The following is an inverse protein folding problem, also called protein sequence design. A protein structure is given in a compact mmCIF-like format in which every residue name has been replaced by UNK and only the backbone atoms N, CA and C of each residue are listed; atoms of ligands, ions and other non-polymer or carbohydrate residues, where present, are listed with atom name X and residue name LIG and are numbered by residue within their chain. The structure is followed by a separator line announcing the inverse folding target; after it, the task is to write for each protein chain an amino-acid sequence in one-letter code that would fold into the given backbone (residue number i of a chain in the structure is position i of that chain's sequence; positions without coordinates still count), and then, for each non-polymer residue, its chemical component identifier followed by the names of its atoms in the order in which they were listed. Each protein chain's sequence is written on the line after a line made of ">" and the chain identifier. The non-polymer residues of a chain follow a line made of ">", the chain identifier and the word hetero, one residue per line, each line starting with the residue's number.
data_IF_818701318826
#
_entry.id   IF_818701318826
#
_cell.length_a   1.000
_cell.length_b   1.000
_cell.length_c   1.000
_cell.angle_alpha   90.00
_cell.angle_beta   90.00
_cell.angle_gamma   90.00
#
_symmetry.space_group_name_H-M   'P 1'
#
loop_
_entity.id
_entity.type
_entity.pdbx_description
1 polymer ?
#
# COMPACT_ATOMS: atom_id res chain seq x y z
N UNK A 1 -14.35 14.01 -10.23
CA UNK A 1 -14.68 12.58 -10.32
C UNK A 1 -13.95 11.71 -10.35
N UNK A 2 -13.75 11.33 -9.42
CA UNK A 2 -12.43 9.87 -8.87
C UNK A 2 -12.78 8.96 -9.74
N UNK A 3 -12.16 8.39 -11.07
CA UNK A 3 -12.20 7.23 -11.28
C UNK A 3 -10.74 7.07 -12.03
N UNK A 4 -10.79 5.01 -11.65
CA UNK A 4 -9.73 4.33 -12.34
C UNK A 4 -10.11 3.37 -13.12
N UNK A 5 -9.27 2.22 -13.98
CA UNK A 5 -10.12 1.16 -14.75
C UNK A 5 -10.92 0.77 -14.30
N UNK A 6 -11.16 0.26 -12.70
CA UNK A 6 -11.88 -0.89 -12.31
C UNK A 6 -12.67 -0.09 -11.08
N UNK A 7 -12.50 0.85 -10.61
CA UNK A 7 -13.24 1.93 -9.66
C UNK A 7 -13.73 3.46 -9.88
N UNK A 8 -14.76 3.69 -9.59
CA UNK A 8 -14.93 5.08 -10.01
C UNK A 8 -16.16 5.42 -8.36
N UNK A 9 -15.98 6.63 -8.02
CA UNK A 9 -16.62 7.49 -7.34
C UNK A 9 -18.21 7.31 -7.51
N UNK A 10 -18.46 6.35 -6.91
CA UNK A 10 -20.71 5.99 -6.51
C UNK A 10 -20.89 7.26 -5.75
N UNK A 11 -21.87 6.80 -4.88
CA UNK A 11 -23.35 7.34 -4.26
C UNK A 11 -22.64 7.62 -2.61
N UNK A 12 -22.90 8.79 -2.06
CA UNK A 12 -22.13 9.10 -0.74
C UNK A 12 -20.33 9.19 -0.83
N UNK A 13 -20.11 8.94 -1.83
CA UNK A 13 -18.77 9.05 -1.70
C UNK A 13 -17.91 8.26 -1.94
N UNK A 14 -18.44 6.89 -1.36
CA UNK A 14 -17.98 5.31 -1.34
C UNK A 14 -17.36 4.64 -3.26
N UNK A 15 -16.50 3.93 -3.01
CA UNK A 15 -15.91 3.29 -4.56
C UNK A 15 -16.76 2.65 -4.60
N UNK A 16 -17.27 2.35 -6.21
CA UNK A 16 -18.08 1.40 -6.96
C UNK A 16 -16.88 0.92 -7.64
N UNK A 17 -17.51 -0.42 -8.13
CA UNK A 17 -16.60 -1.49 -8.80
C UNK A 17 -17.00 -0.92 -10.09
N UNK A 18 -16.34 -0.89 -10.99
CA UNK A 18 -17.39 -0.87 -12.60
C UNK A 18 -16.49 -1.85 -13.83
N UNK A 19 -15.80 -2.80 -13.19
CA UNK A 19 -15.05 -4.13 -14.30
C UNK A 19 -15.75 -4.50 -14.81
N UNK A 20 -15.20 -5.89 -15.62
CA UNK A 20 -15.91 -7.05 -16.21
C UNK A 20 -17.01 -7.75 -15.01
N UNK A 21 -18.22 -8.18 -15.42
CA UNK A 21 -18.67 -8.45 -14.42
C UNK A 21 -18.30 -9.98 -13.57
N UNK A 22 -17.25 -11.04 -15.03
CA UNK A 22 -16.95 -12.01 -14.30
C UNK A 22 -15.90 -11.50 -12.76
N UNK A 23 -15.63 -10.31 -12.77
CA UNK A 23 -14.75 -10.00 -11.66
C UNK A 23 -15.62 -9.25 -9.96
N UNK A 24 -16.48 -9.47 -10.79
CA UNK A 24 -18.13 -8.58 -9.14
C UNK A 24 -17.37 -9.19 -8.07
N UNK A 25 -16.79 -10.93 -7.68
CA UNK A 25 -16.95 -10.95 -6.71
C UNK A 25 -15.79 -10.46 -5.87
N UNK A 26 -14.80 -10.55 -7.22
CA UNK A 26 -12.92 -9.76 -6.27
C UNK A 26 -13.46 -8.36 -5.99
N UNK A 27 -13.99 -7.34 -7.04
CA UNK A 27 -14.53 -6.16 -6.81
C UNK A 27 -15.17 -5.29 -5.63
N UNK A 28 -16.33 -6.58 -5.29
CA UNK A 28 -17.67 -5.84 -4.46
C UNK A 28 -16.52 -6.65 -3.34
N UNK A 29 -15.72 -7.87 -2.85
CA UNK A 29 -14.46 -8.14 -1.88
C UNK A 29 -13.53 -6.96 -1.34
N UNK A 30 -13.40 -6.12 -2.10
CA UNK A 30 -12.60 -4.91 -2.22
C UNK A 30 -13.18 -3.56 -1.71
N UNK A 31 -14.55 -3.34 -2.50
CA UNK A 31 -15.24 -2.26 -2.17
C UNK A 31 -16.21 -2.85 -0.96
N UNK A 32 -16.63 -3.95 -0.70
CA UNK A 32 -17.02 -3.98 0.74
C UNK A 32 -16.12 -4.46 1.99
N UNK A 33 -15.18 -5.15 2.14
CA UNK A 33 -14.74 -5.69 3.03
C UNK A 33 -13.20 -5.24 3.61
N UNK A 34 -12.19 -4.72 2.62
CA UNK A 34 -10.76 -4.41 2.63
C UNK A 34 -11.04 -3.06 2.33
N UNK A 35 -11.55 -2.17 1.95
CA UNK A 35 -11.34 -0.75 1.77
C UNK A 35 -11.42 0.01 2.99
N UNK A 36 -12.02 -0.91 3.80
CA UNK A 36 -11.58 0.14 5.16
C UNK A 36 -10.83 0.64 5.97
N UNK A 37 -9.31 -0.35 5.38
CA UNK A 37 -7.96 -0.08 5.81
C UNK A 37 -6.95 -0.21 4.80
N UNK A 38 -6.28 1.14 4.54
CA UNK A 38 -5.08 1.32 3.61
C UNK A 38 -4.06 0.00 3.92
N UNK A 39 -4.00 -0.71 4.95
CA UNK A 39 -3.04 -1.55 5.57
C UNK A 39 -3.59 -3.21 4.66
N UNK A 40 -5.25 -3.00 4.57
CA UNK A 40 -5.64 -4.69 4.28
C UNK A 40 -5.56 -4.70 2.77
N UNK A 41 -5.86 -3.30 2.13
CA UNK A 41 -5.59 -3.38 0.69
C UNK A 41 -3.88 -3.60 0.67
N UNK A 42 -2.89 -3.30 1.28
CA UNK A 42 -1.09 -3.09 1.44
C UNK A 42 -1.47 -4.90 1.10
N UNK A 43 -1.81 -5.12 2.74
CA UNK A 43 -1.67 -7.05 2.94
C UNK A 43 -1.92 -7.80 1.61
N UNK A 44 -3.17 -7.49 1.11
CA UNK A 44 -4.14 -8.35 0.07
C UNK A 44 -2.69 -8.08 -1.27
N UNK A 45 -2.38 -7.03 -1.58
CA UNK A 45 -1.53 -6.74 -2.76
C UNK A 45 -0.17 -7.73 -2.38
N UNK A 46 0.73 -7.87 -1.00
CA UNK A 46 2.07 -8.62 -0.77
C UNK A 46 0.90 -9.87 -0.85
N UNK A 47 0.50 -10.47 -0.42
CA UNK A 47 0.09 -11.75 -0.36
C UNK A 47 -0.32 -12.17 -1.78
N UNK A 48 -1.12 -11.43 -2.57
CA UNK A 48 -0.85 -11.73 -3.80
C UNK A 48 0.82 -12.12 -4.89
N UNK A 49 1.68 -11.27 -4.43
CA UNK A 49 2.98 -11.29 -5.12
C UNK A 49 3.63 -11.76 -4.24
N UNK A 50 3.35 -12.58 -3.17
CA UNK A 50 3.86 -13.86 -2.32
C UNK A 50 3.82 -15.34 -2.55
N UNK A 51 2.55 -15.18 -3.36
CA UNK A 51 1.64 -15.94 -3.94
C UNK A 51 2.32 -16.02 -5.39
N UNK A 52 2.54 -15.60 -6.00
CA UNK A 52 3.09 -15.21 -7.44
C UNK A 52 4.69 -15.92 -7.61
N UNK A 53 5.50 -15.27 -6.24
CA UNK A 53 6.92 -15.08 -6.25
C UNK A 53 7.21 -17.02 -5.64
N UNK A 54 6.46 -17.78 -5.01
CA UNK A 54 6.67 -18.58 -4.18
C UNK A 54 5.52 -19.84 -4.47
N UNK A 55 5.94 -20.75 -6.12
CA UNK A 55 4.99 -22.25 -5.82
C UNK A 55 4.69 -22.60 -5.10
N UNK A 56 5.55 -22.83 -3.88
CA UNK A 56 5.29 -23.50 -2.49
C UNK A 56 4.30 -22.64 -1.42
N UNK A 57 3.78 -21.69 -1.96
CA UNK A 57 3.66 -20.44 -0.94
C UNK A 57 2.22 -21.08 -0.34
N UNK A 58 1.94 -21.55 0.80
CA UNK A 58 0.97 -22.36 1.93
C UNK A 58 -0.06 -21.10 1.89
N UNK A 59 -1.66 -21.64 1.33
CA UNK A 59 -2.29 -21.08 1.44
C UNK A 59 -2.73 -19.76 2.20
N UNK A 60 -3.15 -18.66 2.10
CA UNK A 60 -3.35 -17.71 3.32
C UNK A 60 -4.72 -17.17 3.04
N UNK A 61 -5.56 -17.10 3.98
CA UNK A 61 -7.06 -16.79 4.33
C UNK A 61 -7.04 -14.79 5.08
N UNK A 62 -7.71 -14.39 4.07
CA UNK A 62 -8.02 -12.77 4.57
C UNK A 62 -9.24 -13.21 4.74
N UNK A 63 -10.03 -12.57 6.39
CA UNK A 63 -11.04 -12.58 6.89
C UNK A 63 -12.14 -11.54 6.29
N UNK A 64 -13.24 -10.56 5.76
CA UNK A 64 -13.39 -9.98 5.50
C UNK A 64 -15.00 -9.83 6.69
N UNK A 65 -15.62 -8.77 6.53
CA UNK A 65 -17.43 -8.85 7.16
C UNK A 65 -18.59 -9.52 5.98
N UNK A 66 -18.10 -9.81 5.13
CA UNK A 66 -19.07 -10.24 4.20
C UNK A 66 -17.95 -11.83 3.24
N UNK A 67 -17.26 -11.43 2.81
CA UNK A 67 -16.04 -12.28 2.61
C UNK A 67 -14.56 -13.09 3.25
N UNK A 68 -14.74 -14.14 2.43
CA UNK A 68 -13.18 -14.73 3.03
C UNK A 68 -12.53 -14.62 1.64
N UNK A 69 -11.46 -14.29 1.29
CA UNK A 69 -10.07 -14.09 0.35
C UNK A 69 -8.95 -14.95 0.90
N UNK A 70 -9.05 -16.26 -0.19
CA UNK A 70 -8.16 -17.10 0.18
C UNK A 70 -7.25 -17.42 -1.32
N UNK A 71 -5.49 -16.70 -0.90
CA UNK A 71 -5.02 -16.51 -1.28
C UNK A 71 -4.10 -17.62 -1.53
N UNK A 72 -3.27 -18.15 -2.93
CA UNK A 72 -2.65 -19.41 -3.27
C UNK A 72 -1.96 -19.67 -4.32
N UNK A 73 -0.94 -20.05 -4.89
CA UNK A 73 0.09 -20.01 -5.63
C UNK A 73 -1.02 -20.48 -7.02
N UNK A 74 -1.83 -20.44 -6.93
CA UNK A 74 -2.99 -21.13 -8.40
C UNK A 74 -3.78 -19.81 -8.44
N UNK A 75 -3.93 -19.08 -7.53
CA UNK A 75 -4.95 -18.14 -7.40
C UNK A 75 -5.75 -17.38 -6.64
N UNK A 76 -6.37 -16.48 -6.10
CA UNK A 76 -6.92 -15.56 -4.97
C UNK A 76 -9.05 -16.52 -5.35
N UNK A 77 -9.43 -17.48 -4.30
CA UNK A 77 -10.44 -17.22 -4.21
C UNK A 77 -11.19 -16.60 -3.57
N UNK A 78 -12.57 -16.48 -3.68
CA UNK A 78 -13.81 -15.57 -2.89
C UNK A 78 -14.82 -15.81 -2.39
N UNK A 79 -14.97 -16.18 -1.07
CA UNK A 79 -16.01 -16.71 -0.61
C UNK A 79 -17.18 -15.95 -0.05
N UNK A 80 -18.73 -15.96 -0.30
CA UNK A 80 -19.12 -15.04 0.68
C UNK A 80 -20.30 -16.08 2.03
N UNK A 81 -19.68 -15.23 2.94
CA UNK A 81 -20.41 -15.85 4.22
C UNK A 81 -21.89 -16.40 4.23
N UNK A 82 -22.83 -15.06 3.53
CA UNK A 82 -23.93 -15.58 3.27
C UNK A 82 -24.37 -16.14 2.20
N UNK A 83 -23.30 -16.63 1.45
CA UNK A 83 -24.09 -17.86 0.09
C UNK A 83 -23.40 -18.94 0.36
N UNK A 84 -23.79 -20.15 0.01
CA UNK A 84 -23.26 -21.58 0.67
C UNK A 84 -21.80 -22.00 -0.12
N UNK A 85 -21.27 -21.08 -0.98
CA UNK A 85 -20.54 -21.33 -1.95
C UNK A 85 -19.63 -19.98 -2.21
N UNK A 86 -18.52 -20.57 -3.06
CA UNK A 86 -17.36 -20.02 -3.51
C UNK A 86 -18.09 -19.07 -4.30
N UNK A 87 -17.94 -17.68 -4.71
CA UNK A 87 -18.69 -16.88 -5.46
C UNK A 87 -17.41 -16.58 -6.86
N UNK A 88 -16.03 -16.84 -6.58
CA UNK A 88 -14.99 -16.76 -7.85
C UNK A 88 -13.97 -17.21 -7.51
N UNK A 89 -13.03 -18.06 -8.45
CA UNK A 89 -11.92 -17.69 -8.50
C UNK A 89 -10.99 -17.04 -9.47
N UNK A 90 -9.64 -16.14 -9.14
CA UNK A 90 -8.78 -14.96 -9.81
C UNK A 90 -7.66 -15.61 -10.31
N UNK A 91 -6.97 -15.49 -11.81
CA UNK A 91 -5.84 -15.21 -11.53
C UNK A 91 -5.12 -14.51 -10.70
N UNK A 92 -4.01 -14.78 -10.16
CA UNK A 92 -3.04 -13.98 -9.37
C UNK A 92 -2.90 -12.52 -10.15
N UNK A 93 -2.35 -12.56 -11.41
CA UNK A 93 -2.22 -11.34 -12.15
C UNK A 93 -3.46 -10.56 -12.51
N UNK A 94 -4.65 -11.16 -12.47
CA UNK A 94 -5.78 -10.19 -12.69
C UNK A 94 -6.54 -9.67 -10.67
N UNK A 95 -6.36 -10.11 -10.13
CA UNK A 95 -6.18 -9.85 -8.87
C UNK A 95 -5.38 -8.63 -8.56
N UNK A 96 -4.19 -8.96 -8.64
CA UNK A 96 -3.08 -7.91 -8.38
C UNK A 96 -3.47 -6.82 -9.16
N UNK A 97 -4.22 -6.82 -10.63
CA UNK A 97 -4.69 -5.56 -11.67
C UNK A 97 -5.32 -5.07 -10.67
N UNK A 98 -6.21 -5.57 -10.48
CA UNK A 98 -7.79 -5.13 -9.30
C UNK A 98 -7.27 -4.46 -8.31
N UNK A 99 -6.61 -4.91 -7.15
CA UNK A 99 -6.22 -4.85 -6.02
C UNK A 99 -5.38 -3.02 -6.15
N UNK A 100 -4.28 -3.44 -7.43
CA UNK A 100 -3.52 -1.96 -7.64
C UNK A 100 -4.51 -0.80 -8.13
N UNK A 101 -5.33 -1.24 -8.81
CA UNK A 101 -6.06 -0.37 -9.37
C UNK A 101 -6.77 0.45 -8.23
N UNK A 102 -7.14 -0.15 -7.11
CA UNK A 102 -8.18 0.17 -6.10
C UNK A 102 -7.05 0.45 -5.10
N UNK A 103 -5.95 1.20 -5.36
CA UNK A 103 -4.86 1.31 -4.34
C UNK A 103 -4.53 2.59 -4.91
N UNK A 104 -4.50 2.47 -6.44
CA UNK A 104 -4.84 4.51 -7.00
C UNK A 104 -5.63 4.98 -6.73
N UNK A 105 -7.05 4.23 -6.74
CA UNK A 105 -8.67 5.23 -6.23
C UNK A 105 -8.14 5.52 -5.02
N UNK A 106 -8.01 4.77 -4.34
CA UNK A 106 -7.96 5.29 -2.80
C UNK A 106 -7.13 6.27 -2.32
N UNK A 107 -5.91 6.42 -2.79
CA UNK A 107 -4.28 7.30 -3.00
C UNK A 107 -5.34 8.95 -3.25
N UNK A 108 -6.02 8.70 -4.56
CA UNK A 108 -6.59 9.72 -5.67
C UNK A 108 -7.82 10.66 -4.47
N UNK A 109 -8.78 9.30 -3.56
CA UNK A 109 -9.84 9.78 -2.97
C UNK A 109 -8.93 10.02 -1.75
N UNK A 110 -7.78 9.89 -0.93
CA UNK A 110 -7.72 10.41 0.09
C UNK A 110 -5.99 11.34 0.03
N UNK A 111 -6.30 12.18 -1.01
CA UNK A 111 -4.99 13.33 -1.23
C UNK A 111 -4.10 13.45 0.13
N UNK A 112 -4.55 13.83 1.00
CA UNK A 112 -3.80 14.10 2.83
C UNK A 112 -3.46 13.07 2.96
N UNK A 113 -3.39 12.17 2.95
CA UNK A 113 -3.07 10.76 3.54
C UNK A 113 -1.48 10.63 2.80
N UNK A 114 -1.57 11.12 1.67
CA UNK A 114 0.19 11.52 0.83
C UNK A 114 0.73 12.49 1.21
N UNK A 115 0.31 13.55 2.10
CA UNK A 115 1.31 14.88 2.11
C UNK A 115 1.53 14.87 3.55
N UNK A 116 1.50 13.88 4.16
CA UNK A 116 2.10 14.26 5.60
C UNK A 116 3.38 13.46 5.44
N UNK A 117 4.56 14.04 4.91
CA UNK A 117 5.79 14.04 5.50
C UNK A 117 5.61 13.90 7.11
N UNK A 118 6.13 12.72 7.47
CA UNK A 118 6.32 11.95 8.91
C UNK A 118 6.94 13.74 9.17
N UNK A 119 6.12 14.30 10.23
CA UNK A 119 7.19 15.62 10.81
C UNK A 119 8.42 15.05 11.61
N UNK A 120 9.40 15.11 11.23
CA UNK A 120 10.82 15.16 11.64
C UNK A 120 11.06 16.17 12.28
N UNK A 121 10.39 16.16 13.54
CA UNK A 121 11.13 17.25 14.51
C UNK A 121 12.40 17.96 14.59
N UNK A 122 12.71 18.78 13.61
CA UNK A 122 13.99 19.47 13.60
C UNK A 122 14.00 19.83 14.45
N UNK A 123 14.41 19.62 15.71
CA UNK A 123 15.07 20.17 16.94
C UNK A 123 16.06 20.39 16.41
N UNK A 124 15.76 22.61 16.18
CA UNK A 124 16.72 23.61 15.94
C UNK A 124 17.43 23.23 17.07
N UNK A 125 18.49 23.09 16.88
CA UNK A 125 20.15 23.49 18.17
C UNK A 125 20.29 24.75 17.48
N UNK A 126 20.13 25.89 17.86
CA UNK A 126 20.42 27.42 18.00
C UNK A 126 21.44 27.07 18.57
N UNK A 127 22.98 27.02 17.24
CA UNK A 127 24.32 27.33 17.60
C UNK A 127 24.41 28.68 17.10
N UNK A 128 25.01 29.66 18.51
CA UNK A 128 25.08 30.45 19.05
C UNK A 128 26.24 30.85 17.99
N UNK A 129 26.04 31.99 17.33
CA UNK A 129 27.23 32.87 16.30
C UNK A 129 27.60 33.63 16.99
N UNK A 130 28.60 34.04 17.82
CA UNK A 130 29.67 34.92 18.20
C UNK A 130 30.89 34.58 17.66
N UNK A 131 31.30 35.93 16.26
CA UNK A 131 32.46 36.30 16.68
C UNK A 131 33.44 36.22 17.38
N UNK A 132 35.16 36.00 16.69
CA UNK A 132 36.19 36.82 16.28
C UNK A 132 36.84 37.03 17.45
N UNK A 133 38.31 36.85 17.41
CA UNK A 133 39.93 37.03 17.95
C UNK A 133 40.70 36.00 17.80
N UNK A 134 41.38 35.89 16.85
CA UNK A 134 42.67 37.26 16.02
C UNK A 134 43.50 37.11 16.98
N UNK A 135 44.78 36.19 16.92
CA UNK A 135 45.77 36.12 17.55
C UNK A 135 46.48 35.55 16.77
N UNK A 136 47.82 36.10 16.46
CA UNK A 136 48.91 35.28 15.57
C UNK A 136 49.89 34.60 15.65
N UNK A 137 50.55 33.52 14.59
CA UNK A 137 51.99 33.36 14.55
C UNK A 137 52.68 32.52 15.41
N UNK A 138 53.08 31.14 14.84
CA UNK A 138 54.17 30.51 14.71
C UNK A 138 54.43 29.72 13.97
N UNK A 139 55.18 29.92 13.03
CA UNK A 139 56.17 28.48 12.03
C UNK A 139 56.88 28.52 12.84
N UNK A 140 57.39 27.11 13.02
CA UNK A 140 58.42 26.77 12.82
C UNK A 140 58.62 24.98 12.14
N UNK A 141 59.73 24.39 11.35
CA UNK A 141 59.90 23.56 10.23
C UNK A 141 60.85 22.60 11.25
N UNK A 142 60.63 21.66 10.08
CA UNK A 142 61.64 20.26 10.62
C UNK A 142 60.70 19.24 10.68
N UNK A 143 60.90 18.12 10.18
CA UNK A 143 61.87 17.18 9.20
C UNK A 143 62.04 16.11 9.95
N UNK A 144 62.44 15.19 9.63
CA UNK A 144 63.47 13.84 9.58
C UNK A 144 62.66 12.82 10.59
N UNK A 145 62.22 11.58 9.85
CA UNK A 145 63.20 9.68 9.84
C UNK A 145 63.16 9.89 11.21
N UNK A 146 62.49 8.49 11.51
CA UNK A 146 63.12 6.60 10.94
C UNK A 146 61.44 5.67 11.60
#
# INVERSE_FOLDING_TARGET
>A
MIRTQYYAQGDFGLPLFQGPAELNALGNWVTGDIQLSPLSILEAIDLVRLAQADPGFTPEEMDGNAHTATFSSQGVAIENHFAEHVQGEFLLDKALAVLLDFWDYYLLAHPEKISRPTGASTRRRTVGTRSRGFETLRCDSLSKES
#
